data_IF_002408233048
#
_entry.id   IF_002408233048
#
_cell.length_a   1.000
_cell.length_b   1.000
_cell.length_c   1.000
_cell.angle_alpha   90.00
_cell.angle_beta   90.00
_cell.angle_gamma   90.00
#
_symmetry.space_group_name_H-M   'P 1'
#
loop_
_entity.id
_entity.type
_entity.pdbx_description
1 polymer ?
#
# COMPACT_ATOMS: atom_id res chain seq x y z
N UNK A 1 42.03 -7.57 3.03
CA UNK A 1 40.96 -7.40 4.29
C UNK A 1 39.88 -6.98 3.53
N UNK A 2 39.38 -5.98 2.73
CA UNK A 2 38.15 -5.58 2.29
C UNK A 2 37.20 -6.81 2.06
N UNK A 3 37.46 -8.01 1.16
CA UNK A 3 37.23 -8.52 0.39
C UNK A 3 36.82 -9.75 1.77
N UNK A 4 36.95 -9.71 2.63
CA UNK A 4 36.65 -10.78 3.79
C UNK A 4 35.22 -9.90 4.43
N UNK A 5 35.72 -8.60 4.68
CA UNK A 5 34.54 -7.76 5.10
C UNK A 5 32.84 -8.15 4.68
N UNK A 6 32.82 -8.13 2.82
CA UNK A 6 32.01 -8.23 1.76
C UNK A 6 31.48 -9.71 1.95
N UNK A 7 32.12 -10.96 2.47
CA UNK A 7 31.19 -11.56 2.72
C UNK A 7 30.26 -12.06 4.00
N UNK A 8 30.93 -11.16 4.87
CA UNK A 8 30.30 -11.26 6.24
C UNK A 8 28.41 -10.81 6.23
N UNK A 9 28.78 -9.72 5.02
CA UNK A 9 26.75 -9.60 4.81
C UNK A 9 26.43 -10.64 3.95
N UNK A 10 26.48 -11.59 4.15
CA UNK A 10 26.18 -12.95 4.40
C UNK A 10 24.85 -12.90 5.34
N UNK A 11 23.68 -11.35 4.62
CA UNK A 11 22.46 -11.69 5.14
C UNK A 11 22.10 -12.95 5.95
N UNK A 12 21.48 -12.59 6.96
CA UNK A 12 20.95 -13.34 7.76
C UNK A 12 19.33 -13.27 7.51
N UNK A 13 18.70 -13.40 6.42
CA UNK A 13 17.22 -13.67 6.37
C UNK A 13 16.69 -14.77 6.39
N UNK A 14 16.24 -14.83 8.09
CA UNK A 14 15.69 -15.89 8.36
C UNK A 14 14.94 -16.71 6.98
N UNK A 15 15.10 -17.51 6.81
CA UNK A 15 13.89 -17.85 5.81
C UNK A 15 12.68 -18.64 6.26
N UNK A 16 11.96 -17.58 6.90
CA UNK A 16 10.36 -17.63 7.05
C UNK A 16 9.90 -18.10 5.89
N UNK A 17 10.12 -19.29 5.52
CA UNK A 17 9.27 -20.19 4.27
C UNK A 17 7.72 -19.33 4.61
N UNK A 18 7.20 -18.19 3.45
CA UNK A 18 6.25 -17.62 3.44
C UNK A 18 5.08 -18.61 3.52
N UNK A 19 4.13 -18.96 4.83
CA UNK A 19 3.18 -19.66 4.95
C UNK A 19 2.29 -18.57 4.43
N UNK A 20 1.57 -19.20 3.25
CA UNK A 20 0.36 -18.42 2.82
C UNK A 20 -0.46 -18.25 3.32
N UNK A 21 -0.36 -17.15 4.57
CA UNK A 21 -1.29 -16.69 5.70
C UNK A 21 -2.72 -16.55 4.64
N UNK A 22 -3.60 -16.97 4.92
CA UNK A 22 -5.13 -16.84 5.05
C UNK A 22 -5.25 -15.32 4.81
N UNK A 23 -5.74 -14.17 3.84
CA UNK A 23 -6.50 -12.63 4.24
C UNK A 23 -6.48 -12.65 5.50
N UNK A 24 -7.42 -13.16 6.50
CA UNK A 24 -7.70 -12.84 7.40
C UNK A 24 -6.40 -13.49 8.52
N UNK A 25 -5.64 -13.72 8.10
CA UNK A 25 -4.62 -13.55 9.22
C UNK A 25 -3.72 -12.57 8.59
N UNK A 26 -3.57 -11.76 7.50
CA UNK A 26 -2.84 -10.83 7.48
C UNK A 26 -3.03 -9.42 8.48
N UNK A 27 -1.45 -9.11 8.94
CA UNK A 27 -1.91 -8.02 9.71
C UNK A 27 -3.15 -6.46 9.29
N UNK A 28 -2.57 -6.59 8.30
CA UNK A 28 -3.18 -5.35 7.68
C UNK A 28 -4.16 -5.26 6.39
N UNK A 29 -5.51 -6.37 7.24
CA UNK A 29 -6.25 -6.04 5.85
C UNK A 29 -6.47 -5.14 5.00
N UNK A 30 -6.65 -3.94 5.16
CA UNK A 30 -7.07 -2.22 5.21
C UNK A 30 -6.31 -1.97 3.70
N UNK A 31 -5.38 -2.77 3.29
CA UNK A 31 -4.48 -2.77 2.45
C UNK A 31 -4.98 -3.98 1.34
N UNK A 32 -5.63 -4.56 1.33
CA UNK A 32 -6.86 -5.53 0.32
C UNK A 32 -7.76 -4.99 -0.01
N UNK A 33 -8.30 -3.33 0.18
CA UNK A 33 -9.17 -2.66 -0.34
C UNK A 33 -9.04 -1.61 -1.45
N UNK A 34 -9.15 -2.77 -2.76
CA UNK A 34 -8.64 -1.81 -4.05
C UNK A 34 -9.41 -0.08 -3.96
N UNK A 35 -8.32 0.37 -3.91
CA UNK A 35 -8.95 2.21 -3.91
C UNK A 35 -9.54 2.62 -5.73
N UNK A 36 -10.04 3.06 -6.09
CA UNK A 36 -10.78 3.54 -7.20
C UNK A 36 -12.39 3.09 -7.93
N UNK A 37 -12.87 3.90 -8.36
CA UNK A 37 -14.73 3.76 -8.32
C UNK A 37 -15.02 2.67 -9.65
N UNK A 38 -13.76 3.15 -10.59
CA UNK A 38 -13.89 2.66 -12.07
C UNK A 38 -13.74 0.87 -11.99
N UNK A 39 -12.51 0.47 -10.96
CA UNK A 39 -11.65 -0.77 -10.56
C UNK A 39 -13.23 -1.44 -10.47
N UNK A 40 -13.56 -1.13 -8.77
CA UNK A 40 -14.82 -1.44 -8.00
C UNK A 40 -16.23 -2.01 -9.07
N UNK A 41 -16.06 -1.01 -9.95
CA UNK A 41 -17.30 -0.80 -10.45
C UNK A 41 -16.87 -2.68 -11.68
N UNK A 42 -15.72 -2.47 -12.16
CA UNK A 42 -15.57 -4.17 -13.15
C UNK A 42 -15.51 -5.05 -12.13
N UNK A 43 -15.48 -5.12 -10.90
CA UNK A 43 -15.53 -6.06 -10.48
C UNK A 43 -13.89 -6.64 -9.98
N UNK A 44 -13.33 -5.54 -9.57
CA UNK A 44 -11.96 -5.28 -9.23
C UNK A 44 -10.99 -5.90 -10.23
N UNK A 45 -11.43 -6.10 -11.76
CA UNK A 45 -10.58 -6.02 -12.60
C UNK A 45 -9.88 -5.15 -13.46
N UNK A 46 -9.01 -4.09 -12.63
CA UNK A 46 -8.27 -3.41 -12.77
C UNK A 46 -6.77 -3.39 -13.51
N UNK A 47 -6.39 -4.24 -13.43
CA UNK A 47 -5.29 -4.82 -13.46
C UNK A 47 -4.39 -4.99 -15.09
N UNK A 48 -5.52 -4.45 -15.93
CA UNK A 48 -5.24 -4.34 -17.53
C UNK A 48 -5.36 -2.95 -17.82
N UNK A 49 -5.81 -2.41 -17.01
CA UNK A 49 -6.12 -0.39 -17.17
C UNK A 49 -5.91 0.19 -16.20
N UNK A 50 -4.47 0.19 -16.57
CA UNK A 50 -3.42 1.20 -15.45
C UNK A 50 -2.83 2.32 -16.02
N UNK A 51 -3.82 3.16 -16.95
CA UNK A 51 -2.89 4.18 -17.29
C UNK A 51 -3.24 5.36 -16.27
N UNK A 52 -4.16 5.17 -15.32
CA UNK A 52 -4.36 6.74 -13.97
C UNK A 52 -3.80 5.94 -12.53
N UNK A 53 -3.91 7.08 -11.75
CA UNK A 53 -3.19 7.07 -10.62
C UNK A 53 -3.27 5.78 -9.59
N UNK A 54 -3.88 4.85 -9.67
CA UNK A 54 -4.47 3.88 -8.67
C UNK A 54 -3.12 2.64 -9.20
N UNK A 55 -2.70 2.66 -10.53
CA UNK A 55 -1.62 1.89 -10.45
C UNK A 55 -0.48 2.08 -9.22
N UNK A 56 -0.19 3.32 -8.31
CA UNK A 56 0.21 3.09 -7.21
C UNK A 56 -0.15 1.76 -6.46
N UNK A 57 -1.16 1.35 -6.15
CA UNK A 57 -2.02 0.29 -5.53
C UNK A 57 -1.92 -1.10 -6.26
N UNK A 58 -1.84 -1.01 -7.64
CA UNK A 58 -2.12 -2.56 -8.09
C UNK A 58 -0.63 -2.81 -8.72
N UNK A 59 0.12 -2.34 -9.16
CA UNK A 59 1.30 -2.58 -10.31
C UNK A 59 2.34 -1.36 -10.12
N UNK A 60 3.40 -0.89 -9.63
CA UNK A 60 4.03 0.10 -9.51
C UNK A 60 5.06 0.10 -10.93
N UNK A 61 4.92 -0.49 -11.66
CA UNK A 61 5.98 -0.81 -12.98
C UNK A 61 4.51 0.33 -14.13
N UNK A 62 3.36 0.21 -14.00
CA UNK A 62 2.49 1.17 -14.29
C UNK A 62 2.34 2.56 -14.36
N UNK A 63 2.77 3.13 -13.71
CA UNK A 63 3.10 4.61 -13.18
C UNK A 63 3.87 5.16 -14.34
N UNK A 64 4.10 4.61 -15.11
CA UNK A 64 5.23 4.94 -16.31
C UNK A 64 4.33 5.48 -17.20
N UNK A 65 2.86 5.30 -17.33
CA UNK A 65 2.11 5.07 -18.37
C UNK A 65 1.07 5.94 -17.97
N UNK A 66 1.21 6.84 -16.40
CA UNK A 66 0.41 8.31 -16.69
C UNK A 66 1.26 9.23 -16.98
N UNK A 67 1.19 9.42 -18.74
CA UNK A 67 1.98 10.55 -19.22
C UNK A 67 2.09 12.15 -19.11
N UNK A 68 0.57 12.69 -18.20
CA UNK A 68 1.09 14.02 -17.94
C UNK A 68 1.42 14.29 -16.22
N UNK A 69 1.55 13.61 -15.69
CA UNK A 69 0.92 13.08 -13.87
C UNK A 69 -0.17 13.27 -13.61
N UNK A 70 -0.31 12.98 -12.66
CA UNK A 70 -1.48 12.55 -12.07
C UNK A 70 -2.03 12.94 -10.63
N UNK A 71 -3.36 13.19 -10.33
CA UNK A 71 -3.41 14.04 -8.40
C UNK A 71 -4.95 13.06 -7.92
N UNK A 72 -5.55 12.25 -7.28
CA UNK A 72 -6.32 11.75 -7.30
C UNK A 72 -6.68 11.45 -5.96
N UNK A 73 -7.95 11.25 -5.30
CA UNK A 73 -8.76 11.32 -4.15
C UNK A 73 -9.67 10.39 -4.61
N UNK A 74 -9.70 9.12 -3.37
CA UNK A 74 -10.89 8.12 -3.85
C UNK A 74 -11.34 8.26 -1.72
N UNK A 75 -12.45 8.05 -2.13
CA UNK A 75 -13.71 7.67 -0.36
C UNK A 75 -14.04 6.79 -1.03
N UNK A 76 -14.44 5.70 0.25
CA UNK A 76 -15.74 5.03 0.13
C UNK A 76 -16.02 4.78 1.51
N UNK A 77 -17.16 5.08 1.88
CA UNK A 77 -18.29 4.79 3.07
C UNK A 77 -18.44 3.41 2.94
N UNK A 78 -17.76 2.44 3.80
CA UNK A 78 -18.95 1.32 4.21
C UNK A 78 -20.19 1.63 5.07
N UNK A 79 -21.29 0.83 5.10
CA UNK A 79 -22.58 0.88 6.08
C UNK A 79 -21.76 0.61 7.35
N UNK A 80 -21.93 2.27 8.17
CA UNK A 80 -22.21 2.08 9.54
C UNK A 80 -20.75 3.08 9.97
N UNK A 81 -20.38 3.66 8.60
CA UNK A 81 -19.44 4.97 9.02
C UNK A 81 -17.99 4.84 8.62
N UNK A 82 -17.66 3.89 8.37
CA UNK A 82 -16.02 4.03 8.18
C UNK A 82 -15.52 4.00 6.57
N UNK A 83 -14.88 5.15 6.58
CA UNK A 83 -14.27 5.65 5.40
C UNK A 83 -13.27 4.94 5.04
N UNK A 84 -13.11 4.07 3.95
CA UNK A 84 -11.63 4.25 3.42
C UNK A 84 -11.17 5.22 2.25
N UNK A 85 -10.22 5.52 2.69
CA UNK A 85 -9.79 6.91 1.84
C UNK A 85 -8.10 6.37 0.86
N UNK A 86 -7.86 7.14 -0.02
CA UNK A 86 -6.49 6.58 -0.96
C UNK A 86 -6.52 8.12 -1.52
N UNK A 87 -5.22 8.69 -0.93
CA UNK A 87 -4.74 9.93 -1.95
C UNK A 87 -3.31 9.70 -2.55
N UNK A 88 -3.60 9.94 -3.92
CA UNK A 88 -2.26 9.62 -4.60
C UNK A 88 -1.72 10.61 -5.56
N UNK A 89 -0.83 10.45 -5.88
CA UNK A 89 -0.25 11.44 -7.17
C UNK A 89 1.38 10.85 -7.78
N UNK A 90 1.17 11.05 -8.94
CA UNK A 90 2.48 10.68 -10.02
C UNK A 90 2.50 11.89 -10.21
N UNK A 91 4.06 11.92 -10.73
CA UNK A 91 4.53 12.39 -11.80
C UNK A 91 5.56 12.22 -12.42
N UNK A 92 5.86 12.46 -14.17
CA UNK A 92 6.30 11.72 -14.57
C UNK A 92 7.38 12.83 -15.61
N UNK A 93 8.55 11.99 -15.01
CA UNK A 93 9.67 12.83 -16.01
C UNK A 93 10.70 11.62 -16.93
N UNK A 94 11.59 12.32 -17.58
CA UNK A 94 12.55 11.76 -18.60
C UNK A 94 13.46 10.51 -17.88
N UNK A 95 13.70 10.52 -16.93
CA UNK A 95 14.11 9.63 -16.33
C UNK A 95 13.31 8.68 -15.05
N UNK A 96 12.12 8.49 -15.34
CA UNK A 96 11.18 7.67 -15.00
C UNK A 96 10.39 8.57 -14.26
N UNK A 97 9.33 7.61 -13.70
CA UNK A 97 7.94 8.25 -13.32
C UNK A 97 7.89 7.82 -11.43
N UNK A 98 7.98 8.71 -10.68
CA UNK A 98 7.74 8.99 -9.68
C UNK A 98 6.33 9.15 -9.08
N UNK A 99 5.79 8.52 -7.67
CA UNK A 99 4.52 8.65 -7.05
C UNK A 99 4.41 8.53 -5.46
N UNK A 100 3.36 9.17 -5.19
CA UNK A 100 3.43 8.61 -3.48
C UNK A 100 1.86 8.21 -3.34
N UNK A 101 1.44 7.54 -2.49
CA UNK A 101 -0.33 6.95 -2.00
C UNK A 101 -0.11 7.20 -0.08
N UNK A 102 -0.90 7.89 0.10
CA UNK A 102 -1.09 7.71 1.30
C UNK A 102 -2.85 6.66 1.41
N UNK A 103 -2.73 5.80 2.16
CA UNK A 103 -4.39 4.80 2.68
C UNK A 103 -4.55 5.07 4.05
N UNK A 104 -6.07 5.45 4.35
CA UNK A 104 -6.37 5.69 5.35
C UNK A 104 -7.63 4.86 5.66
N UNK A 105 -7.85 3.90 7.04
CA UNK A 105 -8.63 3.26 7.22
C UNK A 105 -8.90 3.68 8.65
N UNK A 106 -10.38 4.48 8.98
CA UNK A 106 -10.52 4.38 10.40
C UNK A 106 -11.82 3.36 10.60
N UNK A 107 -11.33 3.36 11.93
CA UNK A 107 -12.57 2.22 12.78
C UNK A 107 -12.77 2.73 13.83
N UNK A 108 -14.04 3.27 14.28
CA UNK A 108 -14.63 3.73 14.97
C UNK A 108 -15.83 2.30 15.03
N UNK A 109 -15.71 2.00 16.41
CA UNK A 109 -16.22 1.34 17.16
C UNK A 109 -17.20 1.35 18.69
N UNK A 110 -17.97 1.25 19.31
CA UNK A 110 -18.85 1.66 20.26
C UNK A 110 -18.33 0.37 21.17
N UNK A 111 -17.67 0.52 22.34
CA UNK A 111 -16.88 -0.31 23.24
C UNK A 111 -17.86 -0.97 24.38
N UNK A 112 -18.00 -1.77 24.87
CA UNK A 112 -18.76 -2.53 25.65
C UNK A 112 -19.08 -1.94 26.87
N UNK A 113 -18.52 -0.98 26.88
CA UNK A 113 -19.44 -0.02 28.73
C UNK A 113 -19.84 1.47 27.61
N UNK A 114 -19.75 1.35 26.39
CA UNK A 114 -20.69 2.75 25.68
C UNK A 114 -19.44 3.38 25.38
N UNK A 115 -18.39 3.56 25.55
CA UNK A 115 -17.05 4.37 24.67
C UNK A 115 -17.06 4.29 23.35
N UNK A 116 -16.47 5.41 23.13
CA UNK A 116 -16.37 5.37 21.76
C UNK A 116 -14.93 5.46 21.55
N UNK A 117 -14.43 4.09 20.84
CA UNK A 117 -13.14 3.79 20.28
C UNK A 117 -12.79 3.97 19.47
N UNK A 118 -11.66 4.46 19.03
CA UNK A 118 -11.24 5.73 17.37
C UNK A 118 -9.89 5.05 16.92
N UNK A 119 -9.97 3.87 16.15
CA UNK A 119 -8.83 3.08 15.66
C UNK A 119 -8.83 3.55 14.29
N UNK A 120 -7.19 3.40 14.04
CA UNK A 120 -6.59 3.90 12.46
C UNK A 120 -5.75 2.54 11.79
N UNK A 121 -5.94 2.58 10.52
CA UNK A 121 -4.53 1.73 9.72
C UNK A 121 -4.52 2.99 8.97
N UNK A 122 -3.21 2.99 8.25
CA UNK A 122 -2.72 4.11 8.06
C UNK A 122 -1.58 3.44 6.69
N UNK A 123 -1.11 3.32 5.76
CA UNK A 123 0.18 2.99 5.04
C UNK A 123 0.55 4.66 3.97
N UNK A 124 1.39 4.46 3.88
CA UNK A 124 2.47 6.15 3.25
C UNK A 124 3.10 5.60 2.28
N UNK A 125 3.24 5.36 1.36
CA UNK A 125 3.78 4.36 -0.51
C UNK A 125 4.26 5.95 -1.01
N UNK A 126 5.54 5.30 -1.24
CA UNK A 126 6.81 6.10 -2.16
C UNK A 126 6.89 5.01 -3.21
N UNK A 127 6.37 5.58 -4.22
CA UNK A 127 6.58 4.38 -5.55
C UNK A 127 7.63 5.39 -6.63
N UNK A 128 8.75 4.59 -7.50
CA UNK A 128 9.21 4.51 -8.41
C UNK A 128 9.43 3.04 -9.76
N UNK A 129 9.12 4.32 -10.76
CA UNK A 129 9.25 3.01 -11.93
C UNK A 129 10.10 3.57 -12.84
N UNK A 130 10.78 2.74 -13.65
CA UNK A 130 11.97 3.00 -14.73
C UNK A 130 11.34 2.12 -16.12
N UNK A 131 11.62 2.63 -17.36
CA UNK A 131 11.56 2.08 -18.69
C UNK A 131 12.90 1.05 -19.07
N UNK A 132 13.49 -0.28 -18.63
CA UNK A 132 14.13 -0.61 -18.71
C UNK A 132 14.45 -0.96 -20.31
N UNK A 133 13.77 -1.29 -20.99
CA UNK A 133 13.71 -1.45 -22.73
C UNK A 133 12.63 -0.81 -23.27
N UNK A 134 12.35 -1.30 -24.56
CA UNK A 134 11.11 0.08 -25.14
C UNK A 134 10.18 -1.03 -24.82
N UNK A 135 10.10 -1.90 -24.66
CA UNK A 135 8.84 -2.47 -24.00
C UNK A 135 8.61 -3.27 -22.69
N UNK A 136 9.95 -2.92 -21.82
CA UNK A 136 9.60 -3.42 -20.35
C UNK A 136 9.92 -2.30 -19.44
N UNK A 137 9.50 -2.54 -18.81
CA UNK A 137 9.25 -1.11 -17.60
C UNK A 137 9.33 -1.83 -16.21
N UNK A 138 10.26 -1.52 -15.12
CA UNK A 138 10.08 -2.28 -13.87
C UNK A 138 9.84 -0.77 -12.49
N UNK A 139 8.62 -1.16 -11.83
CA UNK A 139 8.77 -0.38 -10.47
C UNK A 139 8.86 -0.86 -9.11
N UNK A 140 9.16 -0.16 -8.29
CA UNK A 140 8.79 -0.76 -7.09
C UNK A 140 8.37 0.43 -5.62
N UNK A 141 7.83 -0.19 -4.71
CA UNK A 141 7.07 0.62 -3.78
C UNK A 141 7.81 0.33 -2.74
N UNK A 142 7.86 1.15 -1.58
CA UNK A 142 8.35 1.56 -0.35
C UNK A 142 6.66 2.02 0.20
N UNK A 143 6.48 1.01 1.24
CA UNK A 143 5.31 1.52 2.07
C UNK A 143 5.47 1.18 3.73
N UNK A 144 5.02 2.35 4.40
CA UNK A 144 5.28 2.79 6.01
C UNK A 144 3.84 2.34 6.37
N UNK A 145 3.61 1.56 7.04
CA UNK A 145 2.21 1.16 7.56
C UNK A 145 2.18 1.27 8.78
N UNK A 146 0.94 2.27 9.56
CA UNK A 146 0.91 2.23 11.14
C UNK A 146 -0.50 2.01 11.43
N UNK A 147 -0.61 1.08 12.86
CA UNK A 147 -1.82 0.78 12.90
C UNK A 147 -1.98 1.49 14.30
N UNK A 148 -3.22 2.13 14.99
CA UNK A 148 -3.51 2.46 16.40
C UNK A 148 -4.78 1.74 16.25
N UNK A 149 -4.56 0.95 17.63
CA UNK A 149 -6.39 0.18 18.04
C UNK A 149 -6.56 0.95 19.40
N UNK A 150 -6.99 1.75 20.02
CA UNK A 150 -8.08 2.38 20.89
C UNK A 150 -8.49 1.18 21.67
N UNK A 151 -8.56 0.93 23.25
CA UNK A 151 -9.39 -0.09 23.40
C UNK A 151 -10.03 0.21 24.77
N UNK A 152 -10.72 -0.58 25.30
CA UNK A 152 -11.83 -0.38 26.20
C UNK A 152 -11.47 -0.13 27.59
N UNK A 153 -11.97 0.37 28.48
CA UNK A 153 -11.36 0.51 29.81
C UNK A 153 -10.59 -0.13 30.46
N UNK A 154 -9.62 0.08 30.98
CA UNK A 154 -8.88 -0.96 31.57
C UNK A 154 -7.78 -1.56 31.07
N UNK A 155 -7.88 -1.67 29.47
CA UNK A 155 -7.00 -2.46 28.56
C UNK A 155 -5.90 -0.75 28.11
N UNK A 156 -5.06 -1.19 27.90
CA UNK A 156 -3.66 -0.85 27.12
C UNK A 156 -3.43 -0.45 25.66
N UNK A 157 -4.07 0.58 25.09
CA UNK A 157 -4.20 0.64 23.59
C UNK A 157 -3.18 0.02 23.13
N UNK A 158 -2.99 -0.51 21.37
CA UNK A 158 -2.31 -0.63 20.64
C UNK A 158 -1.65 -0.16 19.76
N UNK A 159 -0.53 -0.32 19.69
CA UNK A 159 -0.03 0.27 18.45
C UNK A 159 1.02 -0.51 17.25
N UNK A 160 1.23 -0.38 16.34
CA UNK A 160 2.47 -1.29 15.30
C UNK A 160 2.99 -0.38 14.47
N UNK A 161 3.99 -0.87 13.95
CA UNK A 161 4.35 0.26 12.58
C UNK A 161 5.01 -0.87 11.69
N UNK A 162 4.81 -1.04 10.53
CA UNK A 162 5.41 -2.26 9.75
C UNK A 162 6.40 -1.48 8.64
N UNK A 163 7.30 -2.07 7.94
CA UNK A 163 7.74 -1.73 6.46
C UNK A 163 7.59 -3.15 5.46
N UNK A 164 6.96 -2.31 4.36
CA UNK A 164 6.31 -3.13 3.21
C UNK A 164 6.84 -2.89 2.00
N UNK A 165 6.94 -3.64 0.91
CA UNK A 165 8.01 -3.40 -0.34
C UNK A 165 7.20 -4.36 -1.13
N UNK A 166 7.11 -3.52 -2.50
CA UNK A 166 6.39 -4.08 -3.97
C UNK A 166 7.27 -3.87 -4.68
N UNK A 167 7.23 -4.91 -5.79
CA UNK A 167 8.06 -5.29 -6.48
C UNK A 167 6.91 -5.13 -8.31
N UNK A 168 7.01 -4.67 -9.24
CA UNK A 168 5.80 -4.65 -10.40
C UNK A 168 6.87 -4.86 -11.71
N UNK A 169 6.93 -5.58 -12.73
CA UNK A 169 7.41 -5.16 -14.00
C UNK A 169 5.76 -4.84 -14.93
N UNK A 170 6.32 -4.67 -16.33
CA UNK A 170 5.53 -4.22 -16.98
C UNK A 170 6.10 -4.52 -18.30
N UNK A 171 5.58 -5.36 -19.41
CA UNK A 171 5.85 -6.12 -20.84
C UNK A 171 4.77 -5.56 -22.07
#
# INVERSE_FOLDING_TARGET
MILIFSIVIMVNIPYQLSRAQSISEAGALFLTFPPGSRANAMGGAHTALLDDIYALYFNPANIIRVEKGAFGFYNHQWSGSRPITFTGGVYSSKYGSFGFAFNNFDIDIRGPFGEELNSYERAFQLTYAHKVSPKVSVGGTIKFVQEFFDQPQGISDASANAWAFDIGILI
#
